data_IF_758892716167
#
_entry.id   IF_758892716167
#
_cell.length_a   1.000
_cell.length_b   1.000
_cell.length_c   1.000
_cell.angle_alpha   90.00
_cell.angle_beta   90.00
_cell.angle_gamma   90.00
#
_symmetry.space_group_name_H-M   'P 1'
#
loop_
_entity.id
_entity.type
_entity.pdbx_description
1 polymer ?
#
# COMPACT_ATOMS: atom_id res chain seq x y z
N UNK A 1 -13.68 -16.89 -9.31
CA UNK A 1 -12.94 -17.23 -8.04
C UNK A 1 -12.12 -16.08 -7.11
N UNK A 2 -11.98 -14.96 -8.32
CA UNK A 2 -11.57 -13.53 -7.44
C UNK A 2 -13.01 -12.43 -8.03
N UNK A 3 -12.61 -11.61 -6.88
CA UNK A 3 -13.53 -10.49 -6.81
C UNK A 3 -12.67 -8.92 -7.28
N UNK A 4 -12.92 -7.95 -8.42
CA UNK A 4 -12.09 -6.90 -8.99
C UNK A 4 -12.71 -6.02 -8.26
N UNK A 5 -12.56 -4.81 -7.68
CA UNK A 5 -12.85 -3.64 -7.84
C UNK A 5 -12.07 -2.77 -7.82
N UNK A 6 -12.60 -0.97 -8.25
CA UNK A 6 -11.42 -0.12 -8.09
C UNK A 6 -12.49 1.07 -7.58
N UNK A 7 -11.50 1.63 -6.61
CA UNK A 7 -11.98 2.86 -5.70
C UNK A 7 -11.29 4.44 -5.90
N UNK A 8 -11.87 5.07 -5.74
CA UNK A 8 -11.08 6.30 -5.45
C UNK A 8 -10.76 6.36 -4.09
N UNK A 9 -9.72 7.23 -3.94
CA UNK A 9 -9.22 7.53 -2.37
C UNK A 9 -10.61 8.27 -1.53
N UNK A 10 -10.79 9.56 -2.21
CA UNK A 10 -11.87 10.06 -1.54
C UNK A 10 -12.95 9.61 -1.35
N UNK A 11 -13.25 8.24 -1.21
CA UNK A 11 -14.85 7.12 -1.65
C UNK A 11 -14.47 7.01 -0.13
N UNK A 12 -13.14 6.31 0.26
CA UNK A 12 -13.18 5.47 1.07
C UNK A 12 -12.06 5.96 2.37
N UNK A 13 -11.25 7.37 2.08
CA UNK A 13 -10.86 7.79 3.18
C UNK A 13 -11.05 9.00 3.36
N UNK A 14 -10.56 10.25 4.60
CA UNK A 14 -10.60 11.15 4.73
C UNK A 14 -8.95 11.42 5.33
N UNK A 15 -8.86 12.84 4.87
CA UNK A 15 -7.60 13.65 5.72
C UNK A 15 -8.18 14.63 6.44
N UNK A 16 -7.62 14.84 7.43
CA UNK A 16 -7.67 15.87 8.95
C UNK A 16 -6.37 16.40 8.74
N UNK A 17 -5.82 17.57 8.83
CA UNK A 17 -4.58 18.34 8.87
C UNK A 17 -4.66 18.64 10.35
N UNK A 18 -3.59 18.35 11.33
CA UNK A 18 -3.31 18.35 12.20
C UNK A 18 -2.71 19.62 12.90
N UNK A 19 -2.76 20.24 14.22
CA UNK A 19 -2.04 21.44 13.83
C UNK A 19 -0.24 21.73 14.30
N UNK A 20 0.02 20.32 14.98
CA UNK A 20 1.67 20.10 15.13
C UNK A 20 1.76 18.33 14.07
N UNK A 21 3.16 18.46 13.87
CA UNK A 21 3.19 17.35 13.10
C UNK A 21 4.11 16.13 14.14
N UNK A 22 4.26 15.20 14.33
CA UNK A 22 5.06 14.16 15.39
C UNK A 22 6.44 14.43 15.20
N UNK A 23 7.38 14.38 16.04
CA UNK A 23 9.05 13.58 16.29
C UNK A 23 9.46 15.05 15.80
N UNK A 24 8.77 16.45 16.10
CA UNK A 24 9.49 17.91 15.55
C UNK A 24 9.67 17.51 13.89
N UNK A 25 8.76 17.10 13.04
CA UNK A 25 8.65 16.77 12.16
C UNK A 25 7.42 17.82 11.72
N UNK A 26 7.38 19.08 10.99
CA UNK A 26 6.38 19.92 10.96
C UNK A 26 5.03 19.38 10.09
N UNK A 27 5.87 18.77 8.85
CA UNK A 27 4.79 18.36 8.20
C UNK A 27 3.89 16.81 7.87
N UNK A 28 4.46 16.56 9.37
CA UNK A 28 3.59 14.93 9.60
C UNK A 28 2.93 14.67 10.30
N UNK A 29 1.72 15.68 10.02
CA UNK A 29 0.54 16.47 10.63
C UNK A 29 -1.09 15.74 9.68
N UNK A 30 -0.66 14.93 8.67
CA UNK A 30 -1.78 14.32 7.90
C UNK A 30 -1.89 13.10 9.24
N UNK A 31 -3.68 12.71 9.89
CA UNK A 31 -4.82 11.97 10.31
C UNK A 31 -4.94 11.55 8.65
N UNK A 32 -4.61 10.41 8.47
CA UNK A 32 -5.67 9.71 7.52
C UNK A 32 -6.58 8.31 8.05
N UNK A 33 -7.50 8.71 7.62
CA UNK A 33 -8.49 7.89 8.51
C UNK A 33 -9.60 7.26 7.26
N UNK A 34 -10.24 6.08 7.64
CA UNK A 34 -10.80 5.24 6.73
C UNK A 34 -11.98 5.73 6.87
N UNK A 35 -13.40 6.46 5.86
CA UNK A 35 -14.61 6.72 6.07
C UNK A 35 -15.05 5.58 6.64
N UNK A 36 -16.53 5.74 7.32
CA UNK A 36 -17.07 5.05 8.13
C UNK A 36 -17.80 3.52 7.09
N UNK A 37 -17.74 2.32 7.83
CA UNK A 37 -17.90 1.50 7.09
C UNK A 37 -18.97 1.25 6.10
N UNK A 38 -20.53 1.90 6.80
CA UNK A 38 -21.57 1.89 6.33
C UNK A 38 -21.54 2.23 5.35
N UNK A 39 -20.65 3.80 4.67
CA UNK A 39 -20.71 4.85 4.07
C UNK A 39 -19.80 4.56 2.80
N UNK A 40 -19.15 3.49 2.72
CA UNK A 40 -18.28 3.31 1.55
C UNK A 40 -18.93 2.41 0.35
N UNK A 41 -18.51 2.91 -0.46
CA UNK A 41 -18.94 1.93 -1.78
C UNK A 41 -18.75 1.05 -2.03
N UNK A 42 -19.40 -0.40 -2.52
CA UNK A 42 -20.04 -1.58 -2.05
C UNK A 42 -20.00 -2.22 -0.83
N UNK A 43 -20.30 -1.47 -0.06
CA UNK A 43 -20.13 -1.65 1.65
C UNK A 43 -19.19 -2.36 2.31
N UNK A 44 -19.53 -2.85 3.55
CA UNK A 44 -18.22 -3.41 4.30
C UNK A 44 -17.44 -4.31 3.76
N UNK A 45 -17.64 -5.60 3.30
CA UNK A 45 -17.52 -6.87 2.38
C UNK A 45 -16.57 -6.80 1.19
N UNK A 46 -16.57 -5.31 0.90
CA UNK A 46 -15.94 -4.99 -0.55
C UNK A 46 -14.17 -5.05 -0.28
N UNK A 47 -14.02 -4.38 1.01
CA UNK A 47 -12.86 -4.25 1.51
C UNK A 47 -12.14 -4.97 2.59
N UNK A 48 -12.51 -6.69 2.40
CA UNK A 48 -12.22 -7.58 3.51
C UNK A 48 -11.80 -8.93 2.50
N UNK A 49 -10.71 -9.21 3.09
CA UNK A 49 -10.34 -10.35 3.24
C UNK A 49 -8.97 -10.28 2.29
N UNK A 50 -8.28 -11.43 1.73
CA UNK A 50 -7.27 -11.85 1.42
C UNK A 50 -6.87 -11.17 -0.53
N UNK A 51 -6.01 -10.79 -0.84
CA UNK A 51 -5.90 -10.51 -2.36
C UNK A 51 -4.34 -9.83 -2.55
N UNK A 52 -4.32 -9.33 -4.15
CA UNK A 52 -3.44 -8.03 -4.21
C UNK A 52 -3.98 -6.59 -4.89
N UNK A 53 -3.54 -5.44 -4.71
CA UNK A 53 -3.75 -4.32 -4.57
C UNK A 53 -3.14 -3.11 -5.67
N UNK A 54 -3.18 -2.85 -6.34
CA UNK A 54 -2.37 -1.86 -7.33
C UNK A 54 -3.10 -0.35 -6.53
N UNK A 55 -1.85 0.33 -6.45
CA UNK A 55 -2.17 1.89 -5.64
C UNK A 55 -1.89 2.78 -7.51
N UNK A 56 -2.74 3.78 -7.74
CA UNK A 56 -2.21 4.40 -8.54
C UNK A 56 -2.61 5.85 -8.45
N UNK A 57 -1.45 6.48 -8.67
CA UNK A 57 -1.45 7.98 -8.73
C UNK A 57 -1.32 8.45 -10.27
N UNK A 58 -2.40 9.62 -10.28
CA UNK A 58 -2.58 10.14 -11.95
C UNK A 58 -3.40 9.22 -12.79
N UNK A 59 -3.94 7.97 -12.45
CA UNK A 59 -4.23 7.01 -13.26
C UNK A 59 -3.49 6.12 -13.85
N UNK A 60 -1.69 6.35 -13.27
CA UNK A 60 -0.71 5.78 -13.55
C UNK A 60 -0.41 4.43 -12.04
N UNK A 61 -0.34 3.21 -12.06
CA UNK A 61 0.23 2.41 -11.52
C UNK A 61 1.53 2.61 -10.84
N UNK A 62 1.98 2.94 -9.27
CA UNK A 62 3.01 3.50 -8.70
C UNK A 62 3.20 2.63 -7.42
N UNK A 63 2.21 1.82 -7.36
CA UNK A 63 2.80 0.86 -6.39
C UNK A 63 1.73 -0.54 -6.28
N UNK A 64 2.60 -1.99 -6.30
CA UNK A 64 1.77 -3.03 -6.18
C UNK A 64 1.92 -3.97 -4.58
N UNK A 65 0.82 -4.36 -4.25
CA UNK A 65 0.89 -5.00 -2.99
C UNK A 65 0.15 -6.23 -2.22
N UNK A 66 0.21 -6.79 -1.41
CA UNK A 66 -0.66 -7.89 -1.36
C UNK A 66 -1.00 -8.02 -0.04
N UNK A 67 -2.59 -8.30 0.61
CA UNK A 67 -3.00 -8.08 1.78
C UNK A 67 -3.93 -9.50 2.23
N UNK A 68 -2.79 -10.14 3.02
CA UNK A 68 -3.32 -11.45 3.87
C UNK A 68 -4.48 -11.96 4.48
N UNK A 69 -5.07 -10.70 4.93
CA UNK A 69 -6.36 -10.47 5.59
C UNK A 69 -5.96 -10.52 6.91
N UNK A 70 -6.77 -10.62 8.14
CA UNK A 70 -6.45 -10.51 9.47
C UNK A 70 -7.03 -11.33 10.61
N UNK A 71 -6.47 -11.92 11.34
CA UNK A 71 -6.28 -12.90 12.61
C UNK A 71 -7.09 -12.09 14.06
N UNK A 72 -7.13 -10.60 13.93
CA UNK A 72 -7.55 -10.21 15.19
C UNK A 72 -9.09 -10.19 15.38
N UNK A 73 -9.51 -11.18 16.23
CA UNK A 73 -11.00 -11.11 17.19
C UNK A 73 -11.52 -12.07 15.92
N UNK A 74 -11.34 -12.66 15.05
CA UNK A 74 -12.39 -13.34 13.85
C UNK A 74 -12.34 -14.86 14.03
N UNK A 75 -13.81 -15.34 14.32
CA UNK A 75 -13.86 -16.78 13.88
C UNK A 75 -14.07 -17.33 12.53
N UNK A 76 -13.75 -16.28 11.43
CA UNK A 76 -13.54 -16.58 9.92
C UNK A 76 -12.33 -17.17 9.46
N UNK A 77 -11.88 -17.81 8.48
CA UNK A 77 -10.63 -17.94 8.03
C UNK A 77 -9.99 -16.31 7.67
N UNK A 78 -8.55 -16.69 7.58
CA UNK A 78 -7.74 -14.92 7.81
C UNK A 78 -8.17 -14.85 6.04
N UNK A 79 -8.45 -15.17 5.03
CA UNK A 79 -8.02 -14.62 3.66
C UNK A 79 -9.89 -14.46 3.81
N UNK A 80 -10.69 -14.38 4.78
CA UNK A 80 -12.22 -13.41 4.44
C UNK A 80 -11.74 -12.40 5.70
N UNK A 81 -10.71 -12.06 6.61
CA UNK A 81 -10.97 -10.92 7.38
C UNK A 81 -9.72 -9.77 7.20
N UNK A 82 -10.18 -9.01 7.94
CA UNK A 82 -9.21 -7.78 8.00
C UNK A 82 -10.07 -6.68 6.99
N UNK A 83 -9.67 -5.66 7.00
CA UNK A 83 -9.82 -4.47 6.13
C UNK A 83 -8.66 -3.84 5.90
N UNK A 84 -8.75 -3.81 4.28
CA UNK A 84 -7.47 -3.12 3.54
C UNK A 84 -7.01 -2.11 3.92
N UNK A 85 -8.52 -0.71 3.88
CA UNK A 85 -8.26 0.69 4.40
C UNK A 85 -7.11 0.86 5.62
N UNK A 86 -8.04 0.61 6.37
CA UNK A 86 -7.05 0.90 7.67
C UNK A 86 -5.34 -0.06 7.86
N UNK A 87 -5.68 -1.15 7.44
CA UNK A 87 -4.56 -2.26 7.27
C UNK A 87 -3.16 -1.58 6.17
N UNK A 88 -3.32 -1.23 5.11
CA UNK A 88 -2.63 -1.13 4.13
C UNK A 88 -2.97 0.30 3.21
N UNK A 89 -4.03 0.81 2.85
CA UNK A 89 -4.24 1.75 1.96
C UNK A 89 -3.57 3.28 2.65
N UNK A 90 -4.49 3.57 4.18
CA UNK A 90 -4.53 4.82 4.99
C UNK A 90 -2.87 4.78 5.12
N UNK A 91 -2.34 3.44 5.28
CA UNK A 91 -0.61 4.03 5.22
C UNK A 91 0.18 3.93 4.22
N UNK A 92 0.05 3.58 3.17
CA UNK A 92 0.30 3.70 2.00
C UNK A 92 0.23 5.37 1.55
N UNK A 93 -0.89 5.99 1.39
CA UNK A 93 -1.18 6.95 0.96
C UNK A 93 -0.36 8.05 1.81
N UNK A 94 -0.16 8.04 3.20
CA UNK A 94 0.47 8.29 4.80
C UNK A 94 2.24 8.28 4.09
N UNK A 95 2.35 7.61 3.86
CA UNK A 95 4.07 7.45 3.61
C UNK A 95 4.48 7.68 2.01
N UNK A 96 3.65 7.66 0.88
CA UNK A 96 3.57 7.98 -0.39
C UNK A 96 3.91 9.60 -0.23
N UNK A 97 2.90 10.36 0.34
CA UNK A 97 2.60 12.15 0.18
C UNK A 97 3.89 12.43 1.11
N UNK A 98 4.44 11.38 2.44
CA UNK A 98 5.29 12.01 3.30
C UNK A 98 5.06 12.78 4.08
N UNK A 99 3.84 12.74 4.38
CA UNK A 99 2.52 13.23 5.52
C UNK A 99 2.37 12.89 6.53
N UNK A 100 2.05 11.82 6.48
CA UNK A 100 1.36 10.86 7.66
C UNK A 100 2.18 11.51 9.15
N UNK A 101 1.13 11.36 9.87
CA UNK A 101 1.41 11.60 11.62
C UNK A 101 1.89 10.67 12.06
N UNK A 102 2.09 9.40 11.71
CA UNK A 102 2.71 8.08 12.46
C UNK A 102 3.46 7.72 11.45
N UNK A 103 3.70 8.70 10.52
CA UNK A 103 5.58 8.37 9.71
C UNK A 103 6.32 8.03 10.69
N UNK A 104 7.64 6.99 9.85
CA UNK A 104 8.67 6.39 10.71
C UNK A 104 9.68 6.47 9.41
N UNK A 105 10.91 6.57 9.68
CA UNK A 105 11.55 5.88 8.63
C UNK A 105 12.75 5.60 9.29
N UNK A 106 13.45 4.71 8.51
CA UNK A 106 15.24 4.30 8.97
C UNK A 106 16.02 5.76 9.02
N UNK A 107 17.17 6.00 9.34
CA UNK A 107 18.12 6.85 9.51
C UNK A 107 18.98 6.24 8.20
N UNK A 108 18.83 5.25 7.49
CA UNK A 108 19.95 4.80 6.27
C UNK A 108 18.80 5.51 4.83
N UNK A 109 17.16 5.25 5.08
CA UNK A 109 16.54 6.23 4.04
C UNK A 109 16.84 7.56 4.21
N UNK A 110 17.21 7.81 5.21
CA UNK A 110 17.33 9.54 5.05
C UNK A 110 18.88 9.88 4.25
N UNK A 111 19.82 9.04 4.96
CA UNK A 111 20.92 9.34 4.46
C UNK A 111 21.03 9.02 3.27
N UNK A 112 20.23 8.38 2.07
CA UNK A 112 20.18 7.77 0.82
C UNK A 112 19.19 9.07 -0.03
N UNK A 113 18.10 9.67 0.77
CA UNK A 113 18.01 10.80 0.22
C UNK A 113 18.44 12.15 0.04
N UNK A 114 19.01 12.40 1.36
CA UNK A 114 20.09 13.13 1.38
C UNK A 114 21.18 13.60 0.02
N UNK A 115 21.49 12.01 -0.23
CA UNK A 115 22.89 11.78 -1.48
C UNK A 115 22.34 12.33 -2.45
N UNK A 116 20.62 12.10 -3.32
CA UNK A 116 20.00 12.32 -4.30
C UNK A 116 19.29 13.75 -4.17
N UNK A 117 18.77 14.34 -3.22
CA UNK A 117 18.29 15.94 -3.03
C UNK A 117 18.86 16.50 -3.07
N UNK A 118 19.98 16.41 -1.86
CA UNK A 118 20.41 17.43 -1.14
C UNK A 118 20.04 18.10 0.03
N UNK A 119 20.67 18.00 0.56
CA UNK A 119 20.30 18.87 2.59
C UNK A 119 19.27 20.61 2.14
N UNK A 120 19.24 21.15 1.48
CA UNK A 120 18.71 21.60 0.67
C UNK A 120 17.40 21.57 0.44
N UNK A 121 16.49 20.47 0.68
CA UNK A 121 15.31 20.01 0.09
C UNK A 121 14.47 20.47 1.43
N UNK A 122 13.52 21.13 1.09
CA UNK A 122 12.68 21.25 2.83
C UNK A 122 12.14 19.97 3.17
N UNK A 123 11.65 19.07 2.65
CA UNK A 123 11.25 18.11 3.60
C UNK A 123 12.80 16.81 4.17
N UNK A 124 14.04 17.04 3.41
CA UNK A 124 14.91 16.46 4.14
C UNK A 124 15.47 17.47 5.35
N UNK A 125 15.23 18.95 4.67
CA UNK A 125 15.72 19.68 6.54
C UNK A 125 15.16 19.87 7.44
N UNK A 126 13.78 19.54 7.54
CA UNK A 126 13.19 18.95 8.73
C UNK A 126 13.24 17.56 9.04
N UNK A 127 13.09 16.57 8.60
CA UNK A 127 13.67 15.07 8.76
C UNK A 127 15.20 15.07 9.56
N UNK A 128 16.38 15.90 9.00
CA UNK A 128 17.35 15.45 9.47
C UNK A 128 17.13 16.62 10.81
N UNK A 129 16.60 17.49 11.12
CA UNK A 129 16.21 18.21 12.32
C UNK A 129 15.64 17.56 13.29
N UNK A 130 14.32 17.08 13.22
CA UNK A 130 13.56 16.41 13.71
C UNK A 130 13.96 15.86 15.05
N UNK A 131 13.67 15.16 15.59
CA UNK A 131 13.68 14.18 16.74
C UNK A 131 14.16 12.69 16.85
N UNK A 132 14.88 11.93 17.36
CA UNK A 132 15.02 10.92 16.67
C UNK A 132 14.13 9.52 16.92
N UNK A 133 12.52 10.52 17.55
CA UNK A 133 11.63 9.92 17.18
C UNK A 133 10.93 9.00 16.01
N UNK A 134 11.26 10.26 15.13
CA UNK A 134 11.03 9.24 13.92
C UNK A 134 11.75 8.79 13.35
N UNK A 135 12.60 8.18 13.65
CA UNK A 135 12.97 6.33 13.73
C UNK A 135 12.22 5.38 14.35
N UNK A 136 11.23 5.55 15.56
CA UNK A 136 10.63 4.55 16.21
C UNK A 136 9.39 4.43 15.39
N UNK A 137 9.27 3.40 14.93
CA UNK A 137 7.65 2.76 14.22
C UNK A 137 6.13 3.07 15.18
N UNK A 138 5.25 3.81 14.59
CA UNK A 138 3.93 4.71 14.60
C UNK A 138 2.81 3.91 13.70
N UNK A 139 3.04 2.76 12.99
CA UNK A 139 2.29 1.79 12.41
C UNK A 139 2.31 2.67 11.05
N UNK A 140 2.99 3.69 10.07
CA UNK A 140 3.76 3.91 8.92
C UNK A 140 4.95 4.08 8.36
N UNK A 141 5.38 3.18 8.35
CA UNK A 141 6.52 3.06 7.46
C UNK A 141 6.91 3.78 5.82
N UNK A 142 8.12 4.91 5.95
CA UNK A 142 8.39 5.48 4.76
C UNK A 142 9.69 4.87 4.46
N UNK A 143 9.68 3.85 3.79
CA UNK A 143 10.93 3.10 2.36
C UNK A 143 11.23 4.26 1.77
N UNK A 144 12.44 4.16 1.06
CA UNK A 144 13.11 4.81 0.62
C UNK A 144 12.24 5.35 -0.67
N UNK A 145 11.75 4.45 -1.06
CA UNK A 145 11.34 5.02 -2.94
C UNK A 145 9.93 5.56 -2.89
N UNK A 146 9.23 5.50 -1.41
CA UNK A 146 8.06 6.33 -1.65
C UNK A 146 8.26 7.72 -0.38
N UNK A 147 9.54 7.64 0.01
CA UNK A 147 9.93 9.17 0.85
C UNK A 147 10.63 9.76 -1.02
N UNK A 148 11.39 8.90 -1.52
CA UNK A 148 11.68 9.33 -2.59
C UNK A 148 10.68 10.11 -3.61
N UNK A 149 9.66 9.38 -3.62
CA UNK A 149 8.55 9.76 -4.84
C UNK A 149 7.91 11.09 -4.08
N UNK A 150 7.81 10.83 -2.51
CA UNK A 150 7.23 12.07 -1.80
C UNK A 150 8.07 13.41 -2.18
N UNK A 151 9.72 13.61 -2.26
CA UNK A 151 10.31 14.36 -2.22
C UNK A 151 10.56 14.93 -4.05
N UNK A 152 9.97 14.10 -4.63
CA UNK A 152 9.76 14.35 -6.41
C UNK A 152 8.28 15.39 -6.24
N UNK A 153 7.84 14.88 -5.35
CA UNK A 153 6.28 15.86 -5.65
C UNK A 153 6.46 16.97 -4.64
N UNK A 154 7.05 16.76 -3.87
CA UNK A 154 6.96 18.01 -2.25
C UNK A 154 6.45 19.27 -2.47
N UNK A 155 6.57 19.81 -3.62
CA UNK A 155 6.20 21.53 -3.53
C UNK A 155 4.42 21.28 -4.01
N UNK A 156 4.11 20.23 -4.34
CA UNK A 156 2.45 19.76 -4.64
C UNK A 156 1.68 19.37 -2.91
N UNK A 157 2.54 18.00 -2.46
CA UNK A 157 2.21 17.54 -0.96
C UNK A 157 2.07 18.41 -0.16
N UNK A 158 3.01 19.34 -0.06
CA UNK A 158 3.33 20.31 0.91
C UNK A 158 1.81 21.36 0.84
N UNK A 159 1.99 21.93 -0.11
CA UNK A 159 1.15 23.78 -0.64
C UNK A 159 -0.13 23.23 -1.01
N UNK A 160 -0.81 21.95 -1.11
CA UNK A 160 -2.39 21.69 -1.99
C UNK A 160 -2.50 21.01 -1.00
N UNK A 161 -4.15 21.37 -0.84
CA UNK A 161 -5.34 21.07 -0.07
C UNK A 161 -5.42 19.56 0.19
N UNK A 162 -5.28 18.58 1.19
CA UNK A 162 -4.87 17.16 1.56
C UNK A 162 -6.30 16.39 0.62
N UNK A 163 -7.60 17.01 0.27
CA UNK A 163 -8.92 16.56 -0.33
C UNK A 163 -8.53 16.54 -1.58
N UNK A 164 -8.01 17.34 -2.12
CA UNK A 164 -7.31 17.87 -3.50
C UNK A 164 -6.30 16.98 -4.01
N UNK A 165 -5.13 16.34 -2.86
CA UNK A 165 -3.86 14.94 -3.14
C UNK A 165 -4.89 13.78 -3.30
N UNK A 166 -5.82 14.04 -2.39
CA UNK A 166 -6.53 12.41 -2.50
C UNK A 166 -7.10 12.15 -4.03
N UNK A 167 -7.53 13.30 -4.62
CA UNK A 167 -8.37 12.78 -5.98
C UNK A 167 -7.16 11.99 -6.55
N UNK A 168 -6.32 11.97 -6.65
CA UNK A 168 -4.86 11.93 -7.48
C UNK A 168 -4.67 10.68 -7.09
N UNK A 169 -5.30 9.83 -5.92
CA UNK A 169 -5.18 8.39 -5.53
C UNK A 169 -6.27 7.59 -5.94
N UNK A 170 -5.65 6.38 -6.45
CA UNK A 170 -6.95 5.47 -6.95
C UNK A 170 -6.68 4.11 -6.62
N UNK A 171 -7.33 2.97 -6.61
CA UNK A 171 -7.33 1.79 -6.01
C UNK A 171 -7.82 0.44 -6.60
N UNK A 172 -6.93 -0.37 -6.97
CA UNK A 172 -7.08 -1.59 -7.65
C UNK A 172 -6.91 -2.63 -6.64
N UNK A 173 -8.54 -3.34 -6.41
CA UNK A 173 -8.02 -4.52 -5.41
C UNK A 173 -8.69 -5.84 -5.98
N UNK A 174 -8.04 -6.76 -6.36
CA UNK A 174 -8.77 -8.43 -6.52
C UNK A 174 -8.31 -9.11 -5.53
N UNK A 175 -9.38 -9.73 -4.74
CA UNK A 175 -9.26 -10.68 -3.80
C UNK A 175 -9.90 -11.62 -3.99
N UNK A 176 -9.82 -12.92 -2.95
CA UNK A 176 -10.43 -14.06 -3.38
C UNK A 176 -11.29 -14.30 -2.98
N UNK A 177 -12.32 -14.76 -3.49
CA UNK A 177 -13.66 -14.79 -3.22
C UNK A 177 -14.15 -16.19 -2.57
N UNK A 178 -14.56 -16.20 -1.70
CA UNK A 178 -15.17 -16.83 -0.33
C UNK A 178 -15.90 -18.54 -1.01
N UNK A 179 -16.91 -18.19 -2.25
CA UNK A 179 -17.62 -19.30 -1.90
C UNK A 179 -17.22 -20.38 -2.93
N UNK A 180 -16.23 -20.12 -4.10
CA UNK A 180 -15.67 -20.95 -5.18
C UNK A 180 -14.56 -21.67 -4.71
N UNK A 181 -13.75 -21.45 -3.14
CA UNK A 181 -12.78 -21.85 -3.24
C UNK A 181 -12.59 -22.78 -1.64
N UNK A 182 -13.41 -23.81 -1.56
CA UNK A 182 -13.28 -24.81 -0.40
C UNK A 182 -12.08 -24.82 -0.16
N UNK A 183 -11.17 -25.22 -1.10
CA UNK A 183 -9.20 -25.70 -1.32
C UNK A 183 -9.07 -24.99 -0.22
N UNK A 184 -9.03 -23.55 -0.44
CA UNK A 184 -8.69 -22.28 0.45
C UNK A 184 -8.64 -22.64 1.73
N UNK A 185 -9.88 -23.42 1.90
CA UNK A 185 -10.22 -23.25 3.90
C UNK A 185 -9.03 -24.04 4.61
N UNK A 186 -8.23 -25.03 3.95
CA UNK A 186 -7.39 -26.04 4.55
C UNK A 186 -5.75 -25.16 5.03
N UNK A 187 -5.78 -23.87 4.11
CA UNK A 187 -4.51 -23.18 4.40
C UNK A 187 -4.56 -22.35 5.39
N UNK A 188 -3.46 -22.43 6.67
CA UNK A 188 -2.99 -21.64 7.31
C UNK A 188 -3.05 -20.02 7.13
N UNK A 189 -2.80 -19.48 7.86
CA UNK A 189 -2.61 -17.48 7.52
C UNK A 189 -0.84 -17.73 6.74
N UNK A 190 -0.16 -18.40 7.25
CA UNK A 190 1.09 -18.73 6.48
C UNK A 190 0.89 -19.23 4.94
N UNK A 191 -0.08 -20.17 4.72
CA UNK A 191 -0.04 -20.53 3.04
C UNK A 191 -0.50 -19.51 2.71
N UNK A 192 -1.75 -18.60 2.80
CA UNK A 192 -2.85 -17.86 2.05
C UNK A 192 -1.61 -16.40 2.36
N UNK A 193 -0.73 -16.08 3.37
CA UNK A 193 0.71 -15.34 2.81
C UNK A 193 1.40 -15.20 1.94
N UNK A 194 1.79 -16.51 1.81
CA UNK A 194 2.88 -17.27 0.56
C UNK A 194 2.34 -17.42 -0.48
N UNK A 195 0.93 -17.54 -0.86
CA UNK A 195 0.00 -17.57 -1.95
C UNK A 195 0.07 -16.30 -2.22
N UNK A 196 -0.74 -15.40 -2.02
CA UNK A 196 -0.51 -14.02 -2.42
C UNK A 196 0.63 -13.14 -2.43
N UNK A 197 1.47 -13.33 -1.44
CA UNK A 197 2.86 -12.44 -2.01
C UNK A 197 4.26 -13.19 -3.08
N UNK A 198 3.68 -14.63 -3.43
CA UNK A 198 4.43 -15.44 -4.52
C UNK A 198 3.49 -14.64 -5.48
N UNK A 199 2.18 -13.89 -6.11
CA UNK A 199 1.66 -13.33 -7.23
C UNK A 199 2.51 -12.21 -7.19
N UNK A 200 2.13 -11.59 -5.85
CA UNK A 200 2.94 -9.86 -5.73
C UNK A 200 4.06 -10.10 -5.95
N UNK A 201 5.33 -11.24 -6.04
CA UNK A 201 6.84 -10.74 -6.07
C UNK A 201 7.07 -11.03 -7.80
N UNK A 202 5.95 -12.05 -8.28
CA UNK A 202 5.86 -12.04 -9.61
C UNK A 202 5.44 -11.03 -10.29
N UNK A 203 4.20 -9.97 -10.15
CA UNK A 203 3.83 -9.06 -10.46
C UNK A 203 5.08 -7.81 -10.82
N UNK A 204 5.72 -7.68 -9.37
CA UNK A 204 6.84 -6.39 -8.60
C UNK A 204 8.09 -6.81 -9.50
N UNK A 205 8.27 -8.10 -10.01
CA UNK A 205 9.23 -8.76 -10.75
C UNK A 205 9.43 -8.29 -12.43
N UNK A 206 7.87 -8.65 -12.77
CA UNK A 206 7.99 -8.23 -14.17
C UNK A 206 7.29 -6.92 -14.49
N UNK A 207 6.65 -6.28 -13.53
CA UNK A 207 6.35 -4.65 -13.89
C UNK A 207 7.15 -3.51 -13.08
N UNK A 208 7.70 -3.84 -12.59
CA UNK A 208 8.99 -3.24 -11.15
C UNK A 208 8.13 -1.89 -11.57
N UNK A 209 7.20 -1.64 -10.52
CA UNK A 209 6.68 -0.11 -10.23
C UNK A 209 7.16 0.49 -9.74
N UNK A 210 7.46 1.86 -9.66
CA UNK A 210 7.65 2.91 -9.25
C UNK A 210 8.28 2.91 -7.96
N UNK A 211 7.36 2.40 -6.79
CA UNK A 211 7.41 2.95 -5.22
C UNK A 211 7.75 1.79 -4.73
N UNK A 212 7.70 0.33 -5.25
CA UNK A 212 7.92 -1.29 -4.52
C UNK A 212 9.44 -0.57 -4.07
N UNK A 213 9.87 -1.41 -2.72
CA UNK A 213 11.17 -1.23 -2.32
C UNK A 213 12.12 -2.16 -3.07
N UNK A 214 11.61 -3.35 -3.75
CA UNK A 214 12.34 -4.07 -4.47
C UNK A 214 12.75 -3.56 -6.11
N UNK A 215 12.24 -2.78 -6.43
CA UNK A 215 12.96 -1.47 -7.74
C UNK A 215 13.99 -1.07 -7.60
N UNK A 216 14.84 -0.93 -7.98
CA UNK A 216 15.94 -0.18 -7.66
C UNK A 216 16.10 1.29 -9.16
N UNK A 217 16.34 2.49 -7.69
CA UNK A 217 16.33 3.02 -8.60
C UNK A 217 16.68 3.17 -10.08
N UNK A 218 15.66 4.12 -11.51
CA UNK A 218 16.40 4.07 -12.71
C UNK A 218 16.27 2.53 -13.43
N UNK A 219 15.21 1.83 -12.41
CA UNK A 219 15.06 0.60 -13.06
C UNK A 219 13.06 -0.11 -13.46
N UNK A 220 12.85 1.17 -12.86
CA UNK A 220 11.15 1.34 -13.68
C UNK A 220 11.09 1.02 -14.64
N UNK A 221 10.03 0.58 -15.00
CA UNK A 221 9.66 0.41 -16.25
C UNK A 221 8.52 1.26 -16.61
N UNK A 222 7.95 1.66 -17.64
CA UNK A 222 6.94 2.36 -18.04
C UNK A 222 5.30 1.91 -17.23
N UNK A 223 4.88 2.77 -16.44
CA UNK A 223 4.28 2.53 -15.44
C UNK A 223 2.64 1.99 -16.30
N UNK A 224 2.56 0.73 -15.55
CA UNK A 224 0.64 0.28 -15.89
C UNK A 224 -0.15 1.22 -15.90
N UNK A 225 -1.43 1.55 -16.46
CA UNK A 225 -2.32 2.32 -16.47
C UNK A 225 -2.81 1.91 -15.32
N UNK A 226 -3.96 2.08 -14.77
CA UNK A 226 -5.22 2.08 -13.62
C UNK A 226 -5.95 1.26 -14.16
N UNK A 227 -6.53 1.22 -15.33
CA UNK A 227 -7.35 0.04 -16.31
C UNK A 227 -6.90 -1.09 -16.20
N UNK A 228 -5.24 -0.96 -16.87
CA UNK A 228 -4.87 -2.15 -16.50
C UNK A 228 -4.59 -3.11 -15.73
N UNK A 229 -4.30 -2.83 -14.52
CA UNK A 229 -3.98 -3.03 -13.24
C UNK A 229 -5.02 -4.43 -12.74
N UNK A 230 -6.14 -4.45 -13.10
CA UNK A 230 -7.15 -5.24 -13.03
C UNK A 230 -7.11 -6.20 -13.19
N UNK A 231 -7.23 -6.37 -14.98
CA UNK A 231 -6.91 -8.13 -15.46
C UNK A 231 -5.78 -8.37 -14.85
N UNK A 232 -4.49 -7.57 -14.90
CA UNK A 232 -3.06 -8.46 -14.14
C UNK A 232 -3.07 -8.54 -13.03
N UNK A 233 -3.59 -7.84 -12.18
CA UNK A 233 -3.82 -8.26 -10.40
C UNK A 233 -4.53 -9.92 -10.79
N UNK A 234 -5.37 -10.05 -11.12
CA UNK A 234 -6.41 -10.88 -11.18
C UNK A 234 -5.66 -12.48 -11.93
N UNK A 235 -5.44 -11.94 -12.85
CA UNK A 235 -5.02 -13.17 -13.29
C UNK A 235 -3.43 -13.71 -12.54
N UNK A 236 -2.64 -12.79 -12.12
CA UNK A 236 -1.30 -13.24 -11.90
C UNK A 236 -2.12 -14.10 -10.16
N UNK A 237 -3.42 -13.89 -9.64
CA UNK A 237 -3.87 -14.46 -8.56
C UNK A 237 -4.35 -15.54 -8.84
N UNK A 238 -5.21 -15.66 -10.19
CA UNK A 238 -5.97 -16.90 -10.25
C UNK A 238 -4.46 -17.75 -10.17
N UNK A 239 -3.64 -17.69 -11.28
CA UNK A 239 -2.61 -18.45 -11.65
C UNK A 239 -1.83 -19.14 -10.19
N UNK A 240 -1.54 -18.48 -9.16
CA UNK A 240 -0.87 -18.87 -8.35
C UNK A 240 -2.28 -19.64 -7.27
N UNK A 241 -3.29 -19.84 -7.58
CA UNK A 241 -4.56 -20.57 -6.74
C UNK A 241 -4.50 -21.90 -7.82
N UNK A 242 -4.14 -21.43 -8.93
CA UNK A 242 -4.64 -23.04 -9.76
C UNK A 242 -3.19 -23.85 -9.43
N UNK A 243 -1.82 -22.72 -9.47
CA UNK A 243 -0.72 -23.50 -8.89
C UNK A 243 -0.93 -24.28 -7.98
N UNK A 244 -1.43 -23.76 -6.39
CA UNK A 244 -1.74 -24.50 -5.20
C UNK A 244 -2.45 -25.55 -5.37
N UNK A 245 -3.76 -25.72 -6.15
CA UNK A 245 -5.07 -26.66 -6.53
C UNK A 245 -4.48 -27.63 -6.59
N UNK A 246 -3.25 -27.46 -7.98
CA UNK A 246 -2.62 -28.53 -8.75
C UNK A 246 -1.41 -29.30 -8.01
N UNK A 247 -0.99 -28.68 -7.26
CA UNK A 247 0.26 -29.30 -6.43
C UNK A 247 0.80 -28.60 -4.80
N UNK A 248 0.15 -28.78 -4.00
CA UNK A 248 -0.10 -27.66 -2.78
C UNK A 248 1.21 -27.96 -2.22
N UNK A 249 2.09 -28.86 -2.33
CA UNK A 249 3.48 -28.98 -1.68
C UNK A 249 4.36 -27.55 -2.92
N UNK A 250 4.43 -27.23 -3.55
CA UNK A 250 5.32 -26.54 -4.67
C UNK A 250 5.03 -24.83 -4.05
N UNK A 251 3.45 -24.79 -3.71
CA UNK A 251 3.24 -23.16 -3.51
C UNK A 251 4.12 -22.73 -1.91
N UNK A 252 4.49 -23.80 -1.13
CA UNK A 252 5.33 -23.49 -0.01
C UNK A 252 6.49 -22.90 -0.19
N UNK A 253 6.90 -23.12 -1.13
CA UNK A 253 8.88 -23.00 -1.73
C UNK A 253 9.03 -21.16 -1.96
N UNK A 254 9.84 -20.99 -1.17
CA UNK A 254 10.19 -19.41 -1.01
C UNK A 254 11.03 -18.50 -2.57
#
# INVERSE_FOLDING_TARGET
>A
MINISQYAATDIMTVRVLEHGRADVPFWNWQISPVAKMDRPGGPAAFVGAGLYAICFDGQVIYIGSFSGSDKGVQVPIWHSGDIIPGRWTRHVGSITGRCNLLSTAPRNIAQLLTVHGSKHPMLKALVNGSTLKHKDAGCQGSFNRLHFAALHWNEFETTDPTTILKRFSFVYARLNAPRLEALHELDKKGISQLVKSAESHLISTYKPLINDETATGEHLQPLTCQQAGPILTEALMSEVQLFMEDPAKATTP
#
